data_IF_111642960921
#
_entry.id   IF_111642960921
#
_cell.length_a   1.000
_cell.length_b   1.000
_cell.length_c   1.000
_cell.angle_alpha   90.00
_cell.angle_beta   90.00
_cell.angle_gamma   90.00
#
_symmetry.space_group_name_H-M   'P 1'
#
loop_
_entity.id
_entity.type
_entity.pdbx_description
1 polymer ?
#
# COMPACT_ATOMS: atom_id res chain seq x y z
N UNK A 1 27.02 77.09 -6.93
CA UNK A 1 26.18 76.30 -6.60
C UNK A 1 26.41 74.61 -7.12
N UNK A 2 26.59 73.78 -6.83
CA UNK A 2 26.41 72.58 -6.77
C UNK A 2 24.97 72.40 -7.40
N UNK A 3 24.97 71.24 -8.94
CA UNK A 3 23.74 70.41 -8.99
C UNK A 3 24.53 69.03 -9.70
N UNK A 4 24.15 67.95 -8.72
CA UNK A 4 24.66 66.74 -9.39
C UNK A 4 23.40 66.08 -10.23
N UNK A 5 24.03 65.17 -11.19
CA UNK A 5 23.25 64.61 -12.27
C UNK A 5 22.68 63.52 -11.81
N UNK A 6 21.49 63.29 -12.61
CA UNK A 6 20.15 61.99 -12.62
C UNK A 6 20.64 61.58 -14.08
N UNK A 7 21.47 60.00 -14.45
CA UNK A 7 20.66 59.56 -15.78
C UNK A 7 19.66 58.34 -15.35
N UNK A 8 18.65 58.70 -15.70
CA UNK A 8 17.61 57.54 -16.00
C UNK A 8 18.15 56.54 -16.32
N UNK A 9 17.72 55.28 -15.25
CA UNK A 9 18.42 53.84 -16.16
C UNK A 9 16.61 53.13 -16.58
N UNK A 10 16.23 52.88 -17.85
CA UNK A 10 15.27 52.82 -18.49
C UNK A 10 15.11 51.05 -17.91
N UNK A 11 14.41 50.43 -17.23
CA UNK A 11 13.90 49.46 -17.04
C UNK A 11 13.08 48.59 -18.11
N UNK A 12 13.68 47.85 -18.89
CA UNK A 12 12.12 47.12 -19.40
C UNK A 12 11.82 45.84 -18.69
N UNK A 13 10.47 45.33 -19.33
CA UNK A 13 9.48 44.82 -18.17
C UNK A 13 10.46 43.01 -18.26
N UNK A 14 10.02 42.15 -16.91
CA UNK A 14 10.37 41.17 -17.01
C UNK A 14 9.62 40.04 -18.03
N UNK A 15 10.74 39.42 -18.79
CA UNK A 15 10.26 38.15 -19.73
C UNK A 15 9.55 36.82 -19.26
N UNK A 16 8.38 36.44 -19.59
CA UNK A 16 7.68 35.32 -18.97
C UNK A 16 8.24 34.23 -18.92
N UNK A 17 8.21 33.22 -17.54
CA UNK A 17 8.86 31.99 -17.54
C UNK A 17 8.93 31.04 -18.95
N UNK A 18 8.11 31.25 -19.58
CA UNK A 18 7.88 30.40 -20.64
C UNK A 18 8.77 30.36 -21.76
N UNK A 19 9.03 31.79 -21.84
CA UNK A 19 10.72 31.97 -22.35
C UNK A 19 11.77 31.48 -22.19
N UNK A 20 12.28 31.19 -20.71
CA UNK A 20 13.68 30.69 -20.70
C UNK A 20 14.07 29.13 -20.53
N UNK A 21 12.77 28.26 -20.54
CA UNK A 21 12.80 26.92 -21.19
C UNK A 21 13.32 26.31 -22.65
N UNK A 22 12.63 27.86 -23.54
CA UNK A 22 13.14 27.56 -25.17
C UNK A 22 14.96 27.45 -25.83
N UNK A 23 15.80 28.53 -24.64
CA UNK A 23 16.88 28.81 -25.12
C UNK A 23 17.82 28.02 -24.21
N UNK A 24 17.65 27.10 -23.40
CA UNK A 24 18.20 25.89 -22.58
C UNK A 24 18.30 24.50 -23.96
N UNK A 25 17.34 24.46 -25.19
CA UNK A 25 17.66 23.29 -26.16
C UNK A 25 17.78 23.79 -27.38
N UNK A 26 18.68 24.79 -26.89
CA UNK A 26 19.45 25.10 -29.13
C UNK A 26 20.63 25.11 -29.35
N UNK A 27 21.91 24.96 -27.97
CA UNK A 27 23.24 24.93 -28.31
C UNK A 27 23.44 23.70 -28.39
N UNK A 28 24.00 22.98 -29.08
CA UNK A 28 24.46 21.82 -29.33
C UNK A 28 24.58 21.85 -31.14
N UNK A 29 25.23 22.12 -32.14
CA UNK A 29 25.61 22.06 -33.07
C UNK A 29 26.93 22.83 -33.40
N UNK A 30 27.88 21.55 -33.71
CA UNK A 30 29.32 22.39 -34.20
C UNK A 30 30.42 22.47 -33.12
N UNK A 31 31.24 21.80 -33.03
CA UNK A 31 32.77 22.06 -33.30
C UNK A 31 33.62 20.79 -32.90
N UNK A 32 34.33 20.48 -34.35
CA UNK A 32 35.23 19.23 -33.72
C UNK A 32 36.66 20.09 -33.89
N UNK A 33 37.69 19.05 -33.19
CA UNK A 33 38.78 19.17 -33.71
C UNK A 33 39.58 18.49 -32.51
N UNK A 34 40.65 17.23 -32.87
CA UNK A 34 41.56 16.39 -32.33
C UNK A 34 41.78 15.77 -30.67
N UNK A 35 41.85 14.88 -31.08
CA UNK A 35 42.54 13.58 -30.09
C UNK A 35 44.33 13.57 -29.76
N UNK A 36 44.92 12.81 -29.21
CA UNK A 36 44.18 11.69 -28.08
C UNK A 36 45.18 11.32 -26.64
N UNK A 37 44.65 11.03 -25.57
CA UNK A 37 45.60 10.41 -24.91
C UNK A 37 44.40 9.66 -23.86
N UNK A 38 44.43 8.34 -23.27
CA UNK A 38 44.57 7.46 -22.42
C UNK A 38 43.44 8.17 -21.45
N UNK A 39 42.41 7.55 -20.91
CA UNK A 39 41.93 6.73 -19.44
C UNK A 39 40.63 5.67 -19.66
N UNK A 40 40.51 4.67 -20.12
CA UNK A 40 39.02 4.31 -20.09
C UNK A 40 39.04 3.85 -18.96
N UNK A 41 38.00 4.74 -18.01
CA UNK A 41 37.20 4.24 -17.14
C UNK A 41 36.23 4.78 -17.05
N UNK A 42 35.14 3.89 -17.74
CA UNK A 42 33.85 4.31 -17.85
C UNK A 42 32.62 3.76 -16.75
N UNK A 43 32.70 4.82 -15.60
CA UNK A 43 32.00 4.72 -14.66
C UNK A 43 30.48 5.24 -15.21
N UNK A 44 29.71 4.19 -15.75
CA UNK A 44 28.05 4.20 -16.22
C UNK A 44 27.81 4.01 -14.74
N UNK A 45 27.46 5.53 -14.02
CA UNK A 45 26.39 5.35 -13.00
C UNK A 45 25.05 5.06 -13.16
N UNK A 46 24.66 3.73 -13.31
CA UNK A 46 23.26 3.49 -13.25
C UNK A 46 22.25 4.27 -12.44
N UNK A 47 21.45 4.79 -12.98
CA UNK A 47 20.55 5.18 -11.62
C UNK A 47 20.42 5.03 -10.35
N UNK A 48 21.16 4.92 -9.76
CA UNK A 48 20.85 4.77 -7.92
C UNK A 48 19.59 4.61 -7.89
N UNK A 49 18.74 3.58 -7.59
CA UNK A 49 17.77 3.45 -6.41
C UNK A 49 17.35 4.00 -5.53
N UNK A 50 16.41 5.49 -5.20
CA UNK A 50 16.68 5.75 -3.58
C UNK A 50 17.27 4.60 -3.12
N UNK A 51 17.95 4.73 -1.48
CA UNK A 51 17.92 4.24 -0.61
C UNK A 51 16.82 3.38 -0.23
N UNK A 52 16.43 2.28 0.15
CA UNK A 52 15.36 1.61 1.17
C UNK A 52 15.18 2.01 2.39
N UNK A 53 13.68 3.15 2.22
CA UNK A 53 12.96 3.39 3.66
C UNK A 53 13.07 2.00 4.88
N UNK A 54 13.61 2.81 5.54
CA UNK A 54 13.84 2.18 7.19
C UNK A 54 11.84 2.39 7.38
N UNK A 55 11.55 1.61 8.68
CA UNK A 55 10.43 1.50 9.18
C UNK A 55 9.70 2.46 9.78
N UNK A 56 10.28 3.91 10.25
CA UNK A 56 10.37 4.92 11.03
C UNK A 56 9.51 5.75 9.65
N UNK A 57 10.28 5.75 8.59
CA UNK A 57 9.68 6.93 7.53
C UNK A 57 9.06 6.44 6.64
N UNK A 58 8.48 4.56 6.16
CA UNK A 58 7.31 4.48 6.10
C UNK A 58 6.05 4.23 6.83
N UNK A 59 6.17 4.47 8.11
CA UNK A 59 5.31 4.72 9.12
C UNK A 59 4.77 6.05 9.35
N UNK A 60 5.44 6.99 8.81
CA UNK A 60 5.73 8.39 9.12
C UNK A 60 4.70 8.79 7.39
N UNK A 61 5.42 8.34 6.54
CA UNK A 61 4.43 8.33 4.84
C UNK A 61 2.85 7.66 5.02
N UNK A 62 2.70 6.51 5.74
CA UNK A 62 1.66 6.15 6.36
C UNK A 62 0.73 7.07 7.10
N UNK A 63 1.22 7.55 8.03
CA UNK A 63 0.33 8.38 8.38
C UNK A 63 -0.30 10.08 7.81
N UNK A 64 0.76 10.14 7.46
CA UNK A 64 0.50 11.64 6.57
C UNK A 64 -0.95 11.32 4.90
N UNK A 65 -0.32 10.21 4.67
CA UNK A 65 -1.20 9.68 3.61
C UNK A 65 -2.50 9.30 3.76
N UNK A 66 -2.71 8.99 5.15
CA UNK A 66 -3.96 8.40 6.00
C UNK A 66 -4.53 9.94 6.10
N UNK A 67 -4.06 11.11 7.05
CA UNK A 67 -4.35 12.25 7.16
C UNK A 67 -4.54 13.12 5.59
N UNK A 68 -4.35 12.88 4.46
CA UNK A 68 -4.35 13.49 3.53
C UNK A 68 -5.61 12.72 2.33
N UNK A 69 -5.58 11.27 2.67
CA UNK A 69 -6.86 11.00 2.58
C UNK A 69 -8.16 11.19 3.60
N UNK A 70 -7.99 11.67 4.42
CA UNK A 70 -9.03 11.99 5.63
C UNK A 70 -9.93 13.36 5.06
N UNK A 71 -8.62 13.97 4.23
CA UNK A 71 -9.16 15.42 3.65
C UNK A 71 -9.79 15.34 2.33
N UNK A 72 -9.47 13.93 1.65
CA UNK A 72 -10.33 13.81 0.32
C UNK A 72 -9.39 14.37 -0.98
N UNK A 73 -7.93 14.26 -0.18
CA UNK A 73 -7.19 14.70 -1.38
C UNK A 73 -6.60 13.17 -1.79
N UNK A 74 -7.37 12.42 -2.72
CA UNK A 74 -6.88 11.42 -3.16
C UNK A 74 -5.62 11.44 -4.09
N UNK A 75 -5.44 12.70 -5.13
CA UNK A 75 -4.81 12.69 -5.81
C UNK A 75 -3.20 12.78 -5.42
N UNK A 76 -3.30 13.80 -4.51
CA UNK A 76 -2.24 13.91 -3.37
C UNK A 76 -1.47 12.55 -3.16
N UNK A 77 -2.60 11.42 -2.45
CA UNK A 77 -2.38 10.48 -1.38
C UNK A 77 -1.45 9.91 -2.62
N UNK A 78 -2.19 9.44 -4.16
CA UNK A 78 -1.89 8.41 -5.53
C UNK A 78 0.00 9.03 -5.47
N UNK A 79 -0.13 10.34 -5.51
CA UNK A 79 1.42 10.54 -5.75
C UNK A 79 2.33 10.04 -4.78
N UNK A 80 1.80 10.65 -3.80
CA UNK A 80 2.75 10.28 -2.67
C UNK A 80 2.94 8.92 -2.43
N UNK A 81 2.29 7.71 -2.13
CA UNK A 81 2.50 6.35 -2.89
C UNK A 81 3.24 5.93 -3.66
N UNK A 82 3.03 6.68 -4.81
CA UNK A 82 4.24 6.42 -6.79
C UNK A 82 5.45 7.21 -5.81
N UNK A 83 5.77 8.30 -5.64
CA UNK A 83 7.05 8.74 -5.45
C UNK A 83 7.75 8.21 -4.14
N UNK A 84 6.50 7.62 -3.11
CA UNK A 84 8.03 7.15 -1.83
C UNK A 84 8.11 5.50 -2.02
N UNK A 85 7.00 5.13 -3.42
CA UNK A 85 6.94 3.72 -2.85
C UNK A 85 6.74 2.81 -2.04
N UNK A 86 5.82 3.45 -0.86
CA UNK A 86 4.95 3.17 0.00
C UNK A 86 3.75 2.65 -0.18
N UNK A 87 3.33 1.83 0.57
CA UNK A 87 1.80 1.42 0.28
C UNK A 87 0.71 1.68 1.86
N UNK A 88 -0.05 2.53 1.85
CA UNK A 88 -0.91 2.65 3.22
C UNK A 88 -1.69 1.65 3.57
N UNK A 89 -1.98 0.59 3.03
CA UNK A 89 -2.19 -0.71 3.37
C UNK A 89 -1.65 -1.82 2.92
N UNK A 90 -1.34 -2.83 3.24
CA UNK A 90 -0.49 -4.25 3.29
C UNK A 90 -1.35 -5.08 2.31
N UNK A 91 -0.97 -6.04 1.53
CA UNK A 91 -1.30 -6.06 0.08
C UNK A 91 -2.25 -7.83 0.80
N UNK A 92 -1.73 -8.12 1.70
CA UNK A 92 -2.37 -9.46 2.68
C UNK A 92 -3.94 -9.18 3.19
N UNK A 93 -3.48 -7.63 3.65
CA UNK A 93 -4.82 -7.14 4.41
C UNK A 93 -5.87 -6.55 3.52
N UNK A 94 -5.42 -6.47 2.26
CA UNK A 94 -6.73 -5.41 1.30
C UNK A 94 -7.12 -6.85 0.95
N UNK A 95 -6.56 -8.30 0.31
CA UNK A 95 -7.48 -9.15 -0.02
C UNK A 95 -7.74 -10.17 0.64
N UNK A 96 -7.08 -10.15 2.03
CA UNK A 96 -8.75 -10.79 3.22
C UNK A 96 -9.72 -10.13 3.33
N UNK A 97 -9.92 -9.22 3.46
CA UNK A 97 -10.83 -7.77 3.48
C UNK A 97 -11.46 -8.15 1.68
N UNK A 98 -11.22 -8.21 0.94
CA UNK A 98 -12.08 -8.85 -0.13
C UNK A 98 -12.39 -10.19 -0.17
N UNK A 99 -11.44 -11.15 -0.03
CA UNK A 99 -12.26 -12.38 0.44
C UNK A 99 -13.61 -12.66 1.08
N UNK A 100 -12.87 -12.10 2.39
CA UNK A 100 -14.50 -11.59 3.72
C UNK A 100 -15.33 -11.28 3.41
N UNK A 101 -15.88 -10.34 2.22
CA UNK A 101 -16.60 -9.56 2.29
C UNK A 101 -17.54 -10.20 0.83
N UNK A 102 -16.80 -10.98 -0.18
CA UNK A 102 -17.16 -12.11 -1.14
C UNK A 102 -17.62 -13.68 -0.76
N UNK A 103 -17.69 -13.49 0.53
CA UNK A 103 -17.99 -15.13 1.20
C UNK A 103 -16.73 -16.08 0.86
N UNK A 104 -15.70 -15.75 0.49
CA UNK A 104 -14.63 -16.62 -0.21
C UNK A 104 -13.78 -17.30 0.99
N UNK A 105 -14.32 -18.06 1.93
CA UNK A 105 -14.13 -18.32 3.12
C UNK A 105 -12.53 -19.15 3.02
N UNK A 106 -12.44 -19.89 2.06
CA UNK A 106 -11.08 -20.64 1.79
C UNK A 106 -9.88 -19.82 1.38
N UNK A 107 -10.64 -18.65 0.73
CA UNK A 107 -9.55 -18.22 0.34
C UNK A 107 -8.84 -16.85 0.95
N UNK A 108 -9.70 -16.06 1.92
CA UNK A 108 -9.53 -15.54 3.04
C UNK A 108 -8.84 -16.71 4.28
N UNK A 109 -9.18 -17.89 4.59
CA UNK A 109 -8.02 -18.86 5.39
C UNK A 109 -6.92 -18.97 4.86
N UNK A 110 -6.49 -19.19 3.67
CA UNK A 110 -5.33 -19.34 2.95
C UNK A 110 -4.10 -17.86 2.93
N UNK A 111 -5.12 -16.68 3.09
CA UNK A 111 -4.68 -15.50 3.23
C UNK A 111 -3.58 -15.33 4.71
N UNK A 112 -4.43 -16.17 5.92
CA UNK A 112 -4.12 -15.61 7.28
C UNK A 112 -2.76 -16.48 7.47
N UNK A 113 -2.84 -18.02 6.17
CA UNK A 113 -0.98 -18.89 6.78
C UNK A 113 -0.44 -18.29 6.32
N UNK A 114 -0.41 -16.94 5.01
CA UNK A 114 0.55 -16.03 4.69
C UNK A 114 1.03 -14.92 5.72
N UNK A 115 0.27 -14.47 6.41
CA UNK A 115 0.46 -13.52 7.44
C UNK A 115 1.49 -13.88 8.81
N UNK A 116 1.46 -15.21 8.87
CA UNK A 116 1.86 -15.60 9.78
C UNK A 116 3.49 -14.99 10.10
N UNK A 117 4.37 -14.47 9.30
CA UNK A 117 5.84 -14.00 9.52
C UNK A 117 5.11 -12.54 10.28
N UNK A 118 3.73 -11.98 10.12
CA UNK A 118 4.13 -10.90 10.49
C UNK A 118 2.56 -10.52 11.51
N UNK A 119 2.14 -11.43 11.84
CA UNK A 119 1.01 -11.16 13.18
C UNK A 119 1.17 -12.40 14.26
N UNK A 120 1.24 -12.61 15.23
CA UNK A 120 1.36 -13.61 16.00
C UNK A 120 0.78 -14.81 15.89
N UNK A 121 0.76 -15.51 16.43
CA UNK A 121 0.28 -16.93 16.67
C UNK A 121 -1.09 -17.01 17.22
N UNK A 122 -1.07 -16.27 18.47
CA UNK A 122 -2.45 -16.50 19.29
C UNK A 122 -3.32 -15.06 18.17
N UNK A 123 -3.21 -14.30 17.56
CA UNK A 123 -3.95 -13.39 16.82
C UNK A 123 -4.22 -14.28 15.57
N UNK A 124 -3.20 -15.12 14.87
CA UNK A 124 -3.84 -16.21 13.67
C UNK A 124 -4.88 -16.80 14.03
N UNK A 125 -4.50 -17.30 15.46
CA UNK A 125 -5.52 -18.74 15.64
C UNK A 125 -6.97 -18.21 15.64
N UNK A 126 -7.06 -16.92 16.52
CA UNK A 126 -7.82 -15.63 16.86
C UNK A 126 -8.52 -15.57 15.45
N UNK A 127 -8.42 -15.14 14.81
CA UNK A 127 -8.50 -14.63 13.24
C UNK A 127 -9.30 -16.06 12.39
N UNK A 128 -8.28 -16.84 12.96
CA UNK A 128 -9.03 -18.15 12.01
C UNK A 128 -10.34 -18.44 12.45
N UNK A 129 -10.77 -18.80 13.78
CA UNK A 129 -12.00 -18.74 14.31
C UNK A 129 -12.68 -18.18 14.34
N UNK A 130 -12.62 -17.01 14.15
CA UNK A 130 -13.87 -16.04 13.60
C UNK A 130 -13.87 -16.30 11.95
N UNK A 131 -13.19 -16.31 10.73
CA UNK A 131 -13.32 -17.37 10.02
C UNK A 131 -14.24 -17.73 9.56
N UNK A 132 -14.05 -19.16 10.36
CA UNK A 132 -14.77 -20.41 10.80
C UNK A 132 -15.86 -20.00 11.65
N UNK A 133 -16.58 -19.31 12.07
CA UNK A 133 -18.07 -18.79 12.39
C UNK A 133 -18.31 -18.38 11.39
N UNK A 134 -17.91 -16.97 10.59
CA UNK A 134 -18.74 -17.11 9.87
C UNK A 134 -18.79 -17.86 8.71
N UNK A 135 -18.01 -18.56 8.23
CA UNK A 135 -18.30 -19.81 7.04
C UNK A 135 -19.04 -20.96 7.45
N UNK A 136 -19.41 -21.17 8.77
CA UNK A 136 -20.42 -21.58 9.43
C UNK A 136 -21.47 -21.29 8.96
N UNK A 137 -21.85 -20.10 9.44
CA UNK A 137 -23.31 -19.51 9.64
C UNK A 137 -23.76 -19.14 8.33
N UNK A 138 -22.87 -18.72 7.77
CA UNK A 138 -23.04 -18.97 5.71
C UNK A 138 -23.55 -19.82 5.22
N UNK A 139 -23.07 -21.46 5.84
CA UNK A 139 -23.10 -22.52 5.59
C UNK A 139 -24.57 -23.23 6.00
N UNK A 140 -24.91 -22.78 7.06
CA UNK A 140 -26.54 -22.26 7.93
C UNK A 140 -27.37 -21.80 6.65
N UNK A 141 -27.42 -20.63 6.58
CA UNK A 141 -27.76 -19.67 5.94
C UNK A 141 -28.27 -20.17 4.39
N UNK A 142 -27.25 -21.27 4.06
CA UNK A 142 -27.44 -21.74 2.58
C UNK A 142 -27.99 -22.82 2.39
N UNK A 143 -28.45 -23.51 3.71
CA UNK A 143 -28.98 -24.74 4.46
C UNK A 143 -28.00 -25.85 4.02
N UNK A 144 -26.62 -25.81 4.07
CA UNK A 144 -25.81 -26.72 4.01
C UNK A 144 -25.21 -27.45 5.06
N UNK A 145 -26.14 -27.94 5.82
CA UNK A 145 -26.30 -28.64 7.18
C UNK A 145 -25.48 -29.67 7.91
N UNK A 146 -24.99 -30.50 6.57
CA UNK A 146 -23.76 -31.26 6.63
C UNK A 146 -22.43 -30.80 6.88
N UNK A 147 -22.25 -30.01 5.86
CA UNK A 147 -20.91 -29.27 5.83
C UNK A 147 -20.55 -28.23 6.98
N UNK A 148 -21.48 -27.75 7.36
CA UNK A 148 -21.51 -26.88 8.71
C UNK A 148 -21.30 -27.81 9.92
N UNK A 149 -22.11 -29.04 9.81
CA UNK A 149 -21.34 -30.33 10.98
C UNK A 149 -19.86 -30.41 10.65
N UNK A 150 -19.48 -30.90 9.31
CA UNK A 150 -18.14 -31.36 9.21
C UNK A 150 -17.30 -30.45 9.80
N UNK A 151 -17.36 -28.89 9.13
CA UNK A 151 -16.37 -28.27 9.47
C UNK A 151 -16.05 -27.75 11.10
N UNK A 152 -17.42 -28.14 11.87
CA UNK A 152 -17.43 -28.23 13.42
C UNK A 152 -16.57 -29.24 14.06
N UNK A 153 -16.54 -30.59 13.23
CA UNK A 153 -15.67 -31.54 13.76
C UNK A 153 -14.18 -31.31 13.45
N UNK A 154 -13.82 -30.97 11.87
CA UNK A 154 -12.84 -31.20 11.33
C UNK A 154 -12.10 -30.37 11.14
N UNK A 155 -12.54 -28.91 11.14
CA UNK A 155 -11.71 -27.60 10.37
C UNK A 155 -11.29 -26.78 11.51
N UNK A 156 -12.76 -26.84 12.34
CA UNK A 156 -12.60 -25.56 13.67
C UNK A 156 -11.62 -26.27 14.58
N UNK A 157 -11.14 -24.49 15.01
CA UNK A 157 -9.83 -24.94 15.80
C UNK A 157 -10.41 -25.49 17.17
N UNK A 158 -8.94 -26.93 17.50
CA UNK A 158 -9.40 -27.76 18.61
C UNK A 158 -8.81 -27.16 19.87
N UNK A 159 -8.32 -25.91 19.80
CA UNK A 159 -8.14 -25.37 21.16
C UNK A 159 -9.03 -25.33 22.38
N UNK A 160 -8.58 -25.70 23.31
CA UNK A 160 -9.38 -25.75 24.77
C UNK A 160 -10.44 -24.21 24.78
N UNK A 161 -9.74 -23.02 24.17
CA UNK A 161 -10.12 -21.78 24.38
C UNK A 161 -11.06 -21.52 23.29
N UNK A 162 -11.61 -22.13 22.72
CA UNK A 162 -12.68 -21.99 21.34
C UNK A 162 -13.54 -23.48 21.96
N UNK A 163 -13.59 -24.28 22.71
CA UNK A 163 -14.60 -25.37 22.97
C UNK A 163 -16.29 -24.71 23.32
N UNK A 164 -16.12 -23.78 23.98
CA UNK A 164 -17.55 -23.61 24.52
C UNK A 164 -18.03 -22.72 23.11
N UNK A 165 -17.44 -21.93 22.38
CA UNK A 165 -17.54 -21.27 21.43
C UNK A 165 -18.53 -22.27 20.06
N UNK A 166 -17.61 -23.54 19.96
CA UNK A 166 -17.97 -24.73 18.98
C UNK A 166 -18.97 -25.10 19.90
N UNK A 167 -19.23 -25.57 20.88
CA UNK A 167 -20.53 -26.19 21.43
C UNK A 167 -21.90 -25.34 21.22
N UNK A 168 -21.54 -23.97 21.13
CA UNK A 168 -22.49 -22.54 21.27
C UNK A 168 -22.54 -23.13 19.43
N UNK A 169 -21.96 -22.93 18.69
CA UNK A 169 -22.21 -23.08 17.27
C UNK A 169 -22.94 -24.31 17.02
N UNK A 170 -22.47 -25.25 17.43
CA UNK A 170 -23.50 -26.78 17.55
C UNK A 170 -24.93 -26.68 18.03
N UNK A 171 -25.24 -26.36 18.92
CA UNK A 171 -26.65 -25.74 19.37
C UNK A 171 -27.48 -25.26 18.21
N UNK A 172 -26.67 -24.44 17.03
CA UNK A 172 -27.49 -23.78 15.83
C UNK A 172 -27.74 -24.61 14.76
N UNK A 173 -27.21 -25.48 14.70
CA UNK A 173 -27.40 -26.91 13.77
C UNK A 173 -29.24 -27.21 13.92
N UNK A 174 -29.36 -27.16 15.38
CA UNK A 174 -30.95 -27.75 16.19
C UNK A 174 -32.18 -26.46 15.64
N UNK A 175 -31.76 -25.32 15.50
CA UNK A 175 -32.21 -24.15 14.94
C UNK A 175 -33.18 -24.00 14.01
N UNK A 176 -33.94 -24.49 13.85
CA UNK A 176 -34.99 -24.71 12.71
C UNK A 176 -35.12 -23.09 12.42
N UNK A 177 -34.97 -22.78 10.84
CA UNK A 177 -35.10 -21.70 10.05
C UNK A 177 -36.38 -21.17 9.65
N UNK A 178 -37.20 -20.17 10.44
CA UNK A 178 -38.15 -19.97 10.75
C UNK A 178 -38.59 -19.29 8.73
#
# INVERSE_FOLDING_TARGET
>A
MQSAGIQAQQQSPPKSVGQRIKETLQTSKSQLSRSPNVADTSLVSAPMSPPPLGAAEVNTIRIIGQYLKNLGLQETVATLFAESGCRLEDTLAVRLREYIVAGEWDHALGIVDKMSPFVTSLNLLRIREKLYEEKFVDLLGKERVLEALSLLTVDFPSDPAFFDRRNFLATLLYVDPK
#
